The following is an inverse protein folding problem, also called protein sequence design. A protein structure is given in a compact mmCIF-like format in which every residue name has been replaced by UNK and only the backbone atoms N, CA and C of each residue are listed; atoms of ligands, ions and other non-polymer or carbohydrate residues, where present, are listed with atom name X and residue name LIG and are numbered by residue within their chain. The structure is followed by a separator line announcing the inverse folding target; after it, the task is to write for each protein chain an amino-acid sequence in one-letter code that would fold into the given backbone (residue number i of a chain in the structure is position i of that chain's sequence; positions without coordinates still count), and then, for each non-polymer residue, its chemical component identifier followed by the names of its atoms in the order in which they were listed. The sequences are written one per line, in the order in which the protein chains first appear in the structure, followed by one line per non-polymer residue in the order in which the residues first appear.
data_IF_103130889458
#
_entry.id   IF_103130889458
#
_cell.length_a   1.000
_cell.length_b   1.000
_cell.length_c   1.000
_cell.angle_alpha   90.00
_cell.angle_beta   90.00
_cell.angle_gamma   90.00
#
_symmetry.space_group_name_H-M   'P 1'
#
loop_
_entity.id
_entity.type
_entity.pdbx_description
1 polymer ?
#
# COMPACT_ATOMS: atom_id res chain seq x y z
N UNK A 1 16.94 -7.18 -29.93
CA UNK A 1 15.27 -7.22 -30.61
C UNK A 1 14.82 -7.30 -29.42
N UNK A 2 14.56 -6.58 -28.52
CA UNK A 2 13.72 -6.54 -26.49
C UNK A 2 12.69 -6.20 -26.80
N UNK A 3 11.61 -7.11 -26.60
CA UNK A 3 10.27 -7.01 -27.28
C UNK A 3 9.87 -6.32 -25.56
N UNK A 4 9.69 -5.07 -25.83
CA UNK A 4 9.04 -4.22 -24.39
C UNK A 4 7.70 -4.95 -23.95
N UNK A 5 6.90 -5.45 -24.22
CA UNK A 5 5.93 -6.10 -23.44
C UNK A 5 6.15 -7.50 -22.82
N UNK A 6 7.49 -8.25 -23.34
CA UNK A 6 7.89 -9.69 -22.76
C UNK A 6 8.67 -8.96 -21.19
N UNK A 7 9.47 -7.95 -21.54
CA UNK A 7 10.06 -7.02 -20.24
C UNK A 7 9.06 -7.01 -19.41
N UNK A 8 8.27 -6.37 -20.00
CA UNK A 8 7.10 -5.64 -18.79
C UNK A 8 6.17 -6.75 -18.43
N UNK A 9 6.00 -8.12 -18.84
CA UNK A 9 4.89 -9.24 -18.30
C UNK A 9 6.16 -9.82 -17.26
N UNK A 10 7.14 -9.52 -18.06
CA UNK A 10 8.34 -10.40 -16.39
C UNK A 10 8.32 -9.69 -15.33
N UNK A 11 7.63 -8.09 -15.30
CA UNK A 11 7.73 -7.63 -13.96
C UNK A 11 6.65 -7.42 -13.48
N UNK A 12 5.70 -7.76 -14.04
CA UNK A 12 4.23 -8.13 -13.08
C UNK A 12 4.98 -9.28 -12.87
N UNK A 13 5.05 -10.48 -13.34
CA UNK A 13 4.96 -12.44 -12.98
C UNK A 13 5.78 -12.26 -11.87
N UNK A 14 6.76 -10.93 -11.64
CA UNK A 14 7.62 -11.28 -10.59
C UNK A 14 7.28 -10.62 -9.09
N UNK A 15 6.15 -9.96 -9.67
CA UNK A 15 5.41 -9.38 -7.99
C UNK A 15 6.01 -8.17 -7.70
N UNK A 16 7.00 -7.24 -8.24
CA UNK A 16 8.39 -6.41 -8.20
C UNK A 16 7.22 -5.42 -8.37
N UNK A 17 6.34 -5.23 -8.79
CA UNK A 17 5.27 -4.36 -9.38
C UNK A 17 4.59 -4.05 -7.31
N UNK A 18 4.63 -4.77 -6.66
CA UNK A 18 3.57 -4.87 -5.35
C UNK A 18 5.17 -4.44 -4.45
N UNK A 19 6.00 -4.43 -4.98
CA UNK A 19 7.27 -3.64 -4.17
C UNK A 19 7.52 -2.66 -4.20
N UNK A 20 7.20 -2.01 -5.48
CA UNK A 20 7.16 -0.81 -6.23
C UNK A 20 6.32 0.43 -5.15
N UNK A 21 4.81 -0.25 -5.30
CA UNK A 21 3.60 0.45 -4.76
C UNK A 21 4.10 0.52 -3.40
N UNK A 22 4.23 -0.59 -2.40
CA UNK A 22 4.80 -0.56 -0.98
C UNK A 22 6.29 0.37 -1.04
N UNK A 23 7.18 0.87 -1.46
CA UNK A 23 8.35 1.47 -1.95
C UNK A 23 7.19 2.94 -1.66
N UNK A 24 6.72 3.04 -2.29
CA UNK A 24 5.74 4.76 -2.81
C UNK A 24 5.30 4.90 -1.62
N UNK A 25 4.02 3.97 -1.30
CA UNK A 25 3.34 4.14 -0.18
C UNK A 25 4.33 4.51 1.52
N UNK A 26 5.76 4.06 1.21
CA UNK A 26 6.35 4.47 2.64
C UNK A 26 7.12 5.73 2.48
N UNK A 27 7.43 5.92 1.22
CA UNK A 27 8.49 7.37 0.61
C UNK A 27 6.58 8.53 0.86
N UNK A 28 5.58 8.33 0.50
CA UNK A 28 4.45 9.40 1.15
C UNK A 28 4.57 9.51 2.28
N UNK A 29 4.44 8.40 2.98
CA UNK A 29 3.91 8.42 4.37
C UNK A 29 4.97 9.28 4.94
N UNK A 30 6.46 8.45 4.94
CA UNK A 30 7.16 9.36 5.67
C UNK A 30 7.30 10.74 4.99
N UNK A 31 7.33 11.49 3.80
CA UNK A 31 7.46 12.38 3.41
C UNK A 31 6.37 13.22 3.56
N UNK A 32 4.94 12.94 4.02
CA UNK A 32 3.96 13.40 5.10
C UNK A 32 4.47 13.85 6.64
N UNK A 33 5.29 12.97 7.02
CA UNK A 33 5.66 12.48 8.39
C UNK A 33 6.60 14.08 8.69
N UNK A 34 7.53 13.87 7.73
CA UNK A 34 8.35 14.64 7.96
C UNK A 34 7.74 16.17 7.68
N UNK A 35 7.19 16.52 6.76
CA UNK A 35 6.40 17.69 6.64
C UNK A 35 5.72 18.65 7.12
N UNK A 36 4.69 17.56 7.64
CA UNK A 36 3.98 17.99 9.27
C UNK A 36 4.51 18.36 10.31
N UNK A 37 5.81 17.51 10.72
CA UNK A 37 6.59 17.78 11.69
C UNK A 37 8.00 18.69 11.34
N UNK A 38 7.65 19.32 10.45
CA UNK A 38 8.68 20.63 10.03
C UNK A 38 7.82 21.94 9.95
N UNK A 39 6.64 21.59 9.28
CA UNK A 39 6.41 23.08 9.07
C UNK A 39 4.75 23.43 9.99
N UNK A 40 4.44 22.13 10.84
CA UNK A 40 3.09 21.69 11.74
C UNK A 40 1.77 22.53 10.64
N UNK A 41 1.88 22.04 9.24
CA UNK A 41 1.13 22.73 8.43
C UNK A 41 1.02 20.88 7.58
N UNK A 42 -0.07 21.00 7.17
CA UNK A 42 -0.68 20.05 6.33
C UNK A 42 -1.50 18.59 6.95
N UNK A 43 -1.73 17.50 6.66
CA UNK A 43 -2.21 16.26 6.98
C UNK A 43 -1.53 15.83 7.91
N UNK A 44 -1.87 15.37 9.37
CA UNK A 44 -1.34 14.91 10.30
C UNK A 44 -1.32 13.38 9.96
N UNK A 45 0.16 12.98 9.92
CA UNK A 45 0.44 11.44 9.86
C UNK A 45 -0.60 10.36 10.48
N UNK A 46 -1.44 10.87 11.40
CA UNK A 46 -2.52 10.49 12.09
C UNK A 46 -4.11 9.94 11.86
N UNK A 47 -4.13 10.75 10.03
CA UNK A 47 -5.18 10.91 9.44
C UNK A 47 -4.72 10.37 8.47
N UNK A 48 -4.10 10.13 7.69
CA UNK A 48 -3.31 9.54 6.67
C UNK A 48 -3.32 7.88 6.85
N UNK A 49 -2.88 7.78 8.20
CA UNK A 49 -2.23 6.33 8.46
C UNK A 49 -3.18 5.29 8.11
N UNK A 50 -4.76 5.07 8.40
CA UNK A 50 -5.74 4.29 7.61
C UNK A 50 -5.33 3.66 6.53
N UNK A 51 -5.53 5.02 5.81
CA UNK A 51 -4.81 4.43 4.52
C UNK A 51 -3.89 3.96 3.88
N UNK A 52 -2.57 4.33 4.32
CA UNK A 52 -1.88 3.79 4.23
C UNK A 52 -1.73 2.69 4.14
N UNK A 53 -2.14 1.92 5.65
CA UNK A 53 -1.99 0.75 6.11
C UNK A 53 -3.20 -0.19 5.00
N UNK A 54 -4.36 0.27 4.56
CA UNK A 54 -5.25 -0.59 3.44
C UNK A 54 -4.61 -0.69 2.46
N UNK A 55 -3.83 0.21 1.78
CA UNK A 55 -2.51 0.50 0.61
C UNK A 55 -1.60 -0.41 0.97
N UNK A 56 -1.10 -0.50 2.03
CA UNK A 56 0.25 -1.78 1.71
C UNK A 56 -0.37 -3.28 1.82
N UNK A 57 -1.27 -3.21 2.83
CA UNK A 57 -2.44 -4.67 3.05
C UNK A 57 -2.56 -4.95 1.28
N UNK A 58 -3.00 -3.71 0.49
CA UNK A 58 -3.82 -4.67 -0.25
C UNK A 58 -2.40 -5.23 -1.26
N UNK A 59 -1.08 -4.08 -1.29
CA UNK A 59 -0.21 -4.40 -2.34
C UNK A 59 0.79 -5.67 -1.93
N UNK A 60 1.15 -5.97 -0.24
CA UNK A 60 0.65 -7.37 0.10
C UNK A 60 0.16 -8.63 -0.72
N UNK A 61 -1.09 -8.26 -0.93
CA UNK A 61 -1.89 -9.40 -1.09
C UNK A 61 -1.20 -9.59 -2.73
N UNK A 62 -1.48 -8.28 -3.43
CA UNK A 62 -1.36 -8.50 -4.69
C UNK A 62 0.29 -9.20 -5.20
N UNK A 63 1.47 -8.73 -4.59
CA UNK A 63 2.36 -9.51 -4.41
C UNK A 63 2.38 -10.88 -4.43
N UNK A 64 1.64 -11.55 -3.22
CA UNK A 64 1.60 -12.88 -2.89
C UNK A 64 0.39 -13.43 -4.08
N UNK A 65 -0.81 -12.77 -4.88
CA UNK A 65 -0.78 -13.29 -5.26
C UNK A 65 -0.08 -13.31 -7.20
N UNK A 66 0.53 -12.23 -7.53
CA UNK A 66 1.22 -12.47 -8.13
C UNK A 66 2.63 -13.34 -8.75
N UNK A 67 3.08 -14.03 -7.03
CA UNK A 67 4.49 -14.78 -6.64
C UNK A 67 3.50 -16.14 -6.85
N UNK A 68 2.32 -16.70 -6.77
CA UNK A 68 2.06 -17.96 -7.06
C UNK A 68 1.30 -18.26 -4.85
N UNK A 69 1.41 -17.37 -4.01
CA UNK A 69 1.95 -18.01 -2.91
C UNK A 69 0.16 -18.54 -2.11
N UNK A 70 0.67 -19.12 -1.55
CA UNK A 70 -0.93 -19.62 -0.88
C UNK A 70 -2.06 -18.69 -0.65
N UNK A 71 -3.49 -18.95 -0.46
CA UNK A 71 -4.32 -18.22 -0.58
C UNK A 71 -4.20 -17.86 0.87
N UNK A 72 -4.03 -18.53 1.78
CA UNK A 72 -3.89 -17.61 3.32
C UNK A 72 -3.14 -16.11 3.29
N UNK A 73 -2.06 -16.18 2.62
CA UNK A 73 -1.18 -14.80 2.61
C UNK A 73 -1.76 -13.71 0.95
N UNK A 74 -3.11 -14.38 0.68
CA UNK A 74 -3.71 -13.41 -0.17
C UNK A 74 -4.63 -12.66 0.60
N UNK A 75 -5.59 -13.83 1.37
CA UNK A 75 -6.59 -13.18 2.44
C UNK A 75 -6.77 -12.69 3.80
N UNK A 76 -5.22 -12.55 3.92
CA UNK A 76 -5.02 -12.02 5.64
C UNK A 76 -4.92 -10.56 4.84
N UNK A 77 -3.92 -10.25 4.22
CA UNK A 77 -3.57 -8.73 4.37
C UNK A 77 -5.05 -8.20 3.30
N UNK A 78 -6.05 -8.84 2.43
CA UNK A 78 -6.94 -8.19 2.35
C UNK A 78 -7.93 -8.30 3.75
N UNK A 79 -8.05 -8.85 4.72
CA UNK A 79 -8.70 -8.84 5.73
C UNK A 79 -8.40 -7.71 6.45
N UNK A 80 -6.76 -7.69 6.76
CA UNK A 80 -6.35 -6.14 6.89
C UNK A 80 -6.51 -4.68 6.28
N UNK A 81 -6.56 -4.74 5.36
CA UNK A 81 -7.13 -3.78 4.56
C UNK A 81 -8.53 -3.37 4.45
N UNK A 82 -9.50 -4.29 4.87
CA UNK A 82 -10.75 -3.92 4.95
C UNK A 82 -11.00 -3.64 6.54
N UNK A 83 -10.22 -4.10 7.51
CA UNK A 83 -9.97 -3.18 8.31
C UNK A 83 -9.72 -2.18 8.96
N UNK A 84 -8.53 -1.63 8.06
CA UNK A 84 -7.65 -0.05 7.33
C UNK A 84 -8.99 0.69 7.11
N UNK A 85 -9.48 0.07 6.50
CA UNK A 85 -10.63 1.22 5.89
C UNK A 85 -11.96 1.46 6.55
N UNK A 86 -11.90 0.80 7.98
CA UNK A 86 -13.35 0.92 8.37
C UNK A 86 -12.71 1.63 9.52
N UNK A 87 -11.87 1.27 10.10
CA UNK A 87 -11.27 2.38 10.60
C UNK A 87 -10.59 3.96 10.10
N UNK A 88 -10.61 4.03 9.04
CA UNK A 88 -10.60 5.35 8.38
C UNK A 88 -12.37 5.72 8.40
N UNK A 89 -12.69 5.19 7.99
CA UNK A 89 -14.49 5.60 7.93
C UNK A 89 -15.23 5.64 9.13
N UNK A 90 -14.62 5.08 10.04
CA UNK A 90 -15.03 5.35 11.49
C UNK A 90 -13.98 6.80 12.59
N UNK A 91 -13.52 6.93 12.16
CA UNK A 91 -12.52 8.07 12.04
C UNK A 91 -13.00 9.35 11.30
N UNK A 92 -13.32 9.38 10.30
CA UNK A 92 -13.97 10.79 9.46
C UNK A 92 -15.77 10.46 9.76
N UNK A 93 -16.39 9.47 10.34
CA UNK A 93 -17.67 10.11 10.68
C UNK A 93 -17.87 10.36 12.02
N UNK A 94 -16.88 10.64 12.91
CA UNK A 94 -17.05 10.72 14.13
C UNK A 94 -16.32 12.65 14.07
N UNK A 95 -15.79 12.91 13.38
CA UNK A 95 -15.48 14.74 13.45
C UNK A 95 -16.85 15.44 12.26
#
# INVERSE_FOLDING_TARGET
MLDGPGVMADFFASGRVADLILLVLLLEGVALGLYHSRTGRGVALAAVLPFLLAGAAFALSLRASLTGAGWPLVALPLIGALAAHLWDLATRWRR
#
